data_IF_885436007394
#
_entry.id   IF_885436007394
#
_cell.length_a   1.000
_cell.length_b   1.000
_cell.length_c   1.000
_cell.angle_alpha   90.00
_cell.angle_beta   90.00
_cell.angle_gamma   90.00
#
_symmetry.space_group_name_H-M   'P 1'
#
loop_
_entity.id
_entity.type
_entity.pdbx_description
1 polymer ?
#
# COMPACT_ATOMS: atom_id res chain seq x y z
N UNK A 1 -28.96 -4.52 18.16
CA UNK A 1 -27.62 -4.53 17.71
C UNK A 1 -27.70 -2.68 17.05
N UNK A 2 -26.35 -1.96 17.24
CA UNK A 2 -26.11 -1.01 16.80
C UNK A 2 -25.31 -1.04 15.74
N UNK A 3 -25.29 -0.43 13.97
CA UNK A 3 -24.62 -0.71 13.12
C UNK A 3 -22.94 -0.53 13.52
N UNK A 4 -22.09 -1.03 12.95
CA UNK A 4 -20.83 -0.80 12.69
C UNK A 4 -20.46 0.61 12.62
N UNK A 5 -21.19 1.39 11.64
CA UNK A 5 -20.90 2.73 11.26
C UNK A 5 -21.53 3.89 12.37
N UNK A 6 -22.21 3.39 13.55
CA UNK A 6 -22.95 3.97 15.02
C UNK A 6 -22.12 3.73 15.47
N UNK A 7 -21.02 2.95 15.78
CA UNK A 7 -20.04 2.55 16.70
C UNK A 7 -18.89 3.24 16.77
N UNK A 8 -18.76 4.17 15.37
CA UNK A 8 -17.53 4.76 14.85
C UNK A 8 -16.36 3.25 14.25
N UNK A 9 -16.96 1.83 14.32
CA UNK A 9 -15.99 1.04 13.13
C UNK A 9 -15.80 1.58 12.27
N UNK A 10 -15.25 1.95 11.68
CA UNK A 10 -15.06 1.83 10.13
C UNK A 10 -14.59 0.24 9.50
N UNK A 11 -15.50 -1.07 9.25
CA UNK A 11 -15.37 -2.07 9.05
C UNK A 11 -16.59 -2.49 8.35
N UNK A 12 -16.63 -3.41 7.53
CA UNK A 12 -17.53 -4.17 6.65
C UNK A 12 -17.60 -5.17 7.27
N UNK A 13 -19.12 -5.36 7.83
CA UNK A 13 -19.39 -6.51 8.05
C UNK A 13 -19.61 -8.26 7.44
N UNK A 14 -19.43 -9.38 7.77
CA UNK A 14 -19.49 -10.10 7.37
C UNK A 14 -20.40 -10.60 6.95
N UNK A 15 -20.83 -11.59 6.38
CA UNK A 15 -22.50 -12.31 5.72
C UNK A 15 -22.34 -13.61 6.92
N UNK A 16 -23.70 -14.03 7.18
CA UNK A 16 -24.20 -15.20 7.95
C UNK A 16 -24.05 -15.99 7.18
N UNK A 17 -23.51 -17.26 7.32
CA UNK A 17 -23.26 -18.52 6.40
C UNK A 17 -23.95 -19.18 6.62
N UNK A 18 -24.49 -19.49 7.82
CA UNK A 18 -25.85 -20.50 7.58
C UNK A 18 -25.32 -22.13 8.12
N UNK A 19 -26.11 -23.15 8.44
CA UNK A 19 -25.43 -24.51 8.96
C UNK A 19 -24.66 -24.95 7.61
N UNK A 20 -25.55 -25.27 6.41
CA UNK A 20 -25.20 -25.56 4.76
C UNK A 20 -23.91 -25.28 4.61
N UNK A 21 -23.94 -23.59 4.86
CA UNK A 21 -22.62 -23.52 4.12
C UNK A 21 -21.34 -23.40 4.93
N UNK A 22 -21.42 -23.70 6.01
CA UNK A 22 -20.54 -24.12 7.70
C UNK A 22 -20.15 -25.61 7.76
N UNK A 23 -20.94 -26.47 7.19
CA UNK A 23 -20.79 -27.82 7.06
C UNK A 23 -19.63 -28.54 5.96
N UNK A 24 -20.22 -27.36 4.82
CA UNK A 24 -19.31 -27.39 3.33
C UNK A 24 -17.71 -26.76 3.63
N UNK A 25 -17.92 -25.66 4.24
CA UNK A 25 -16.59 -25.25 4.47
C UNK A 25 -15.37 -25.90 5.22
N UNK A 26 -16.42 -26.55 6.30
CA UNK A 26 -15.67 -27.65 7.69
C UNK A 26 -15.33 -28.86 6.26
N UNK A 27 -15.84 -29.36 5.43
CA UNK A 27 -15.02 -30.63 4.80
C UNK A 27 -14.39 -29.89 3.65
N UNK A 28 -13.78 -28.53 3.50
CA UNK A 28 -12.49 -28.16 2.58
C UNK A 28 -13.42 -27.27 1.58
N UNK A 29 -14.73 -27.15 1.14
CA UNK A 29 -15.34 -26.95 -0.13
C UNK A 29 -15.92 -25.47 0.25
N UNK A 30 -15.11 -24.64 -0.70
CA UNK A 30 -15.03 -23.34 -0.47
C UNK A 30 -16.53 -22.83 -1.00
N UNK A 31 -17.37 -21.98 -0.43
CA UNK A 31 -18.38 -21.68 -0.93
C UNK A 31 -18.50 -19.94 -1.19
N UNK A 32 -19.46 -19.66 -2.08
CA UNK A 32 -19.16 -18.22 -2.61
C UNK A 32 -19.38 -17.10 -1.00
N UNK A 33 -20.50 -17.47 -0.03
CA UNK A 33 -20.29 -16.66 0.89
C UNK A 33 -18.71 -17.12 1.87
N UNK A 34 -18.46 -18.18 2.23
CA UNK A 34 -17.13 -18.42 2.61
C UNK A 34 -15.85 -17.75 2.27
N UNK A 35 -16.12 -16.97 0.97
CA UNK A 35 -15.18 -16.15 -0.05
C UNK A 35 -15.23 -15.11 0.16
N UNK A 36 -16.76 -14.77 0.15
CA UNK A 36 -16.86 -13.70 0.38
C UNK A 36 -16.30 -13.02 1.27
N UNK A 37 -16.73 -13.95 2.65
CA UNK A 37 -16.46 -13.47 4.14
C UNK A 37 -14.86 -13.55 4.50
N UNK A 38 -13.89 -14.50 3.67
CA UNK A 38 -12.52 -13.94 3.35
C UNK A 38 -12.22 -12.46 2.95
N UNK A 39 -12.46 -12.29 1.76
CA UNK A 39 -12.46 -11.24 0.99
C UNK A 39 -12.89 -9.65 1.74
N UNK A 40 -13.77 -9.86 2.75
CA UNK A 40 -14.11 -8.66 3.76
C UNK A 40 -13.31 -8.84 4.80
N UNK A 41 -12.53 -9.98 5.28
CA UNK A 41 -11.65 -9.75 6.42
C UNK A 41 -9.90 -9.71 5.70
N UNK A 42 -9.91 -9.64 4.09
CA UNK A 42 -8.67 -9.31 4.06
C UNK A 42 -8.99 -7.60 4.22
N UNK A 43 -10.06 -7.35 3.50
CA UNK A 43 -10.25 -5.48 3.37
C UNK A 43 -9.83 -4.91 4.65
N UNK A 44 -10.48 -5.83 5.56
CA UNK A 44 -10.35 -4.75 6.89
C UNK A 44 -9.34 -4.74 7.37
N UNK A 45 -8.42 -5.60 7.54
CA UNK A 45 -6.98 -5.90 7.83
C UNK A 45 -6.49 -4.94 7.05
N UNK A 46 -6.31 -5.08 5.57
CA UNK A 46 -5.93 -3.51 5.13
C UNK A 46 -6.15 -2.20 5.01
N UNK A 47 -7.29 -2.12 5.76
CA UNK A 47 -8.09 -0.99 5.76
C UNK A 47 -7.50 -0.34 7.28
N UNK A 48 -7.21 -1.02 8.37
CA UNK A 48 -6.22 -1.28 9.88
C UNK A 48 -5.20 -0.75 9.34
N UNK A 49 -4.36 -1.53 8.55
CA UNK A 49 -2.90 -1.28 8.58
C UNK A 49 -2.85 -0.08 7.95
N UNK A 50 -3.55 0.62 6.79
CA UNK A 50 -3.63 1.82 6.26
C UNK A 50 -3.66 3.19 7.43
N UNK A 51 -4.72 2.88 8.06
CA UNK A 51 -4.78 3.87 9.27
C UNK A 51 -3.65 4.07 10.44
N UNK A 52 -3.22 2.65 10.38
CA UNK A 52 -1.77 3.01 11.11
C UNK A 52 -0.79 3.14 10.74
N UNK A 53 -0.66 3.18 9.36
CA UNK A 53 0.45 3.97 8.36
C UNK A 53 0.38 5.54 8.42
N UNK A 54 -1.20 5.91 7.71
CA UNK A 54 -1.55 7.19 8.23
C UNK A 54 -1.02 8.18 9.69
N UNK A 55 -1.34 7.31 10.91
CA UNK A 55 -0.89 7.61 12.00
C UNK A 55 0.72 7.58 12.54
N UNK A 56 1.13 6.96 11.96
CA UNK A 56 2.45 6.47 12.12
C UNK A 56 3.23 8.35 11.35
N UNK A 57 2.78 8.19 10.09
CA UNK A 57 3.28 9.60 9.09
C UNK A 57 3.10 10.72 9.89
N UNK A 58 1.79 11.36 10.42
CA UNK A 58 1.50 12.11 11.43
C UNK A 58 2.00 12.25 12.71
N UNK A 59 2.82 11.43 13.18
CA UNK A 59 3.97 11.11 13.97
C UNK A 59 5.07 12.01 13.60
N UNK A 60 5.43 11.54 12.44
CA UNK A 60 6.90 11.94 11.86
C UNK A 60 6.49 13.10 11.61
N UNK A 61 5.62 13.32 11.18
CA UNK A 61 5.51 14.49 11.01
C UNK A 61 5.70 15.87 11.74
N UNK A 62 4.85 15.40 13.14
CA UNK A 62 4.64 16.22 14.22
C UNK A 62 6.60 16.35 14.55
N UNK A 63 6.81 14.98 14.94
CA UNK A 63 8.51 15.12 15.44
C UNK A 63 9.23 15.45 14.57
N UNK A 64 9.81 15.86 12.96
CA UNK A 64 10.26 16.59 12.32
C UNK A 64 9.86 18.05 12.35
N UNK A 65 8.47 18.47 12.73
CA UNK A 65 8.24 19.88 12.66
C UNK A 65 8.98 20.00 14.52
N UNK A 66 9.26 19.21 15.43
CA UNK A 66 9.78 19.74 16.73
C UNK A 66 11.54 20.00 16.38
N UNK A 67 11.77 19.10 16.03
CA UNK A 67 13.32 19.10 15.74
C UNK A 67 13.87 20.64 14.71
N UNK A 68 12.72 20.84 14.11
CA UNK A 68 13.03 21.48 13.03
C UNK A 68 13.08 22.88 14.01
N UNK A 69 12.31 23.27 14.63
CA UNK A 69 12.00 25.02 15.67
C UNK A 69 13.07 24.56 16.67
N UNK A 70 13.70 23.59 17.23
CA UNK A 70 14.90 23.33 18.07
C UNK A 70 15.82 23.44 17.41
N UNK A 71 16.10 23.17 16.19
CA UNK A 71 17.62 23.30 15.63
C UNK A 71 17.79 24.92 15.10
N UNK A 72 16.14 25.41 14.86
CA UNK A 72 16.11 26.74 14.53
C UNK A 72 16.20 27.52 16.08
N UNK A 73 15.77 27.19 17.24
CA UNK A 73 15.92 27.55 18.60
C UNK A 73 17.82 27.79 18.93
N UNK A 74 18.25 26.70 18.68
CA UNK A 74 19.92 26.56 18.73
C UNK A 74 20.59 27.22 18.09
N UNK A 75 20.50 27.42 16.86
CA UNK A 75 21.15 28.83 15.62
C UNK A 75 20.71 29.85 15.80
N UNK A 76 19.89 30.66 16.88
CA UNK A 76 19.14 32.03 17.20
C UNK A 76 18.45 32.61 16.20
N UNK A 77 18.38 31.72 14.67
CA UNK A 77 17.76 31.94 13.71
C UNK A 77 16.22 32.21 13.43
N UNK A 78 15.37 33.31 13.38
CA UNK A 78 14.13 33.42 13.21
C UNK A 78 13.33 33.21 12.34
N UNK A 79 13.74 33.46 11.00
CA UNK A 79 13.21 32.74 9.68
C UNK A 79 13.67 32.03 8.79
N UNK A 80 12.91 31.22 8.05
CA UNK A 80 13.12 30.88 6.28
C UNK A 80 14.28 30.99 5.78
N UNK A 81 14.30 32.48 5.81
CA UNK A 81 15.77 33.20 5.18
C UNK A 81 16.84 33.18 6.31
N UNK A 82 16.81 32.86 7.15
CA UNK A 82 17.93 33.14 8.36
C UNK A 82 18.82 31.93 8.19
N UNK A 83 17.86 30.30 7.41
CA UNK A 83 18.08 29.60 7.41
C UNK A 83 18.70 29.23 5.69
N UNK A 84 18.60 30.10 5.01
CA UNK A 84 19.05 30.12 3.63
C UNK A 84 20.13 30.52 3.96
N UNK A 85 20.32 31.94 4.62
CA UNK A 85 21.76 32.82 4.89
C UNK A 85 22.94 31.78 5.29
N UNK A 86 22.65 30.70 6.26
CA UNK A 86 23.32 29.71 6.89
C UNK A 86 23.76 28.51 6.30
N UNK A 87 22.77 27.82 5.17
CA UNK A 87 23.31 26.99 4.02
C UNK A 87 24.06 27.98 2.99
N UNK A 88 24.03 29.36 2.84
CA UNK A 88 24.79 30.00 1.75
C UNK A 88 25.99 30.16 2.27
N UNK A 89 26.13 30.18 3.35
CA UNK A 89 27.89 30.98 4.29
C UNK A 89 28.21 29.51 4.71
N UNK A 90 27.53 28.22 5.51
CA UNK A 90 28.20 26.82 4.85
C UNK A 90 28.86 26.33 3.77
N UNK A 91 28.57 27.05 3.00
CA UNK A 91 29.06 26.16 1.86
C UNK A 91 28.16 25.51 1.32
N UNK A 92 26.84 25.22 1.63
CA UNK A 92 25.94 23.74 1.30
C UNK A 92 24.71 24.59 0.70
N UNK A 93 24.67 24.77 -0.82
CA UNK A 93 23.66 25.67 -1.18
C UNK A 93 22.45 24.91 -0.75
N UNK A 94 21.08 25.53 -0.98
CA UNK A 94 19.72 24.51 -1.10
C UNK A 94 19.85 23.78 -2.72
N UNK A 95 20.54 24.44 -3.96
CA UNK A 95 20.85 23.44 -5.20
C UNK A 95 21.74 21.93 -4.87
N UNK A 96 22.32 22.19 -3.92
CA UNK A 96 23.45 21.08 -3.67
C UNK A 96 22.61 19.69 -2.93
N UNK A 97 21.53 20.07 -1.96
CA UNK A 97 20.57 19.72 -1.49
C UNK A 97 19.62 18.87 -2.48
N UNK A 98 19.15 20.13 -3.43
CA UNK A 98 18.18 19.51 -4.47
C UNK A 98 18.71 18.45 -5.38
N UNK A 99 20.08 18.74 -5.84
CA UNK A 99 20.91 17.68 -6.33
C UNK A 99 21.40 16.87 -5.84
N UNK A 100 20.91 16.20 -4.42
CA UNK A 100 21.06 15.10 -4.07
C UNK A 100 19.75 14.41 -3.76
N UNK A 101 18.82 14.89 -3.69
CA UNK A 101 17.35 14.58 -3.87
C UNK A 101 16.94 13.88 -5.12
N UNK A 102 17.16 14.35 -6.49
CA UNK A 102 17.01 14.27 -7.57
C UNK A 102 17.54 12.73 -7.90
N UNK A 103 18.56 12.18 -7.87
CA UNK A 103 18.43 10.85 -7.93
C UNK A 103 17.96 9.90 -6.93
N UNK A 104 17.77 10.51 -5.77
CA UNK A 104 16.91 9.72 -5.06
C UNK A 104 15.22 9.45 -5.19
N UNK A 105 14.85 10.76 -5.99
CA UNK A 105 13.43 10.96 -6.14
C UNK A 105 13.13 9.79 -7.29
N UNK A 106 14.15 9.99 -8.66
CA UNK A 106 14.28 9.50 -9.34
C UNK A 106 14.56 7.49 -9.43
N UNK A 107 15.59 7.37 -8.88
CA UNK A 107 15.66 5.79 -8.02
C UNK A 107 13.65 5.12 -7.20
N UNK A 108 13.08 6.16 -6.35
CA UNK A 108 11.81 6.14 -6.40
C UNK A 108 10.87 6.27 -7.41
N UNK A 109 10.49 6.46 -8.06
CA UNK A 109 9.79 6.62 -9.39
C UNK A 109 9.67 4.83 -10.20
N UNK A 110 11.14 4.63 -10.26
CA UNK A 110 11.72 3.26 -10.77
C UNK A 110 11.45 2.00 -10.05
N UNK A 111 11.28 2.44 -8.47
CA UNK A 111 10.72 1.40 -7.54
C UNK A 111 8.93 1.22 -7.97
N UNK A 112 8.71 2.53 -7.79
CA UNK A 112 7.01 2.89 -8.33
C UNK A 112 6.18 2.20 -9.26
N UNK A 113 7.14 2.15 -10.49
CA UNK A 113 7.06 1.33 -11.76
C UNK A 113 7.01 -0.05 -11.73
N UNK A 114 8.05 -0.34 -11.12
CA UNK A 114 8.15 -2.14 -10.54
C UNK A 114 7.18 -2.43 -9.68
N UNK A 115 6.84 -1.54 -9.00
CA UNK A 115 5.75 -1.94 -8.17
C UNK A 115 4.03 -2.17 -8.92
N UNK A 116 3.82 -1.29 -9.77
CA UNK A 116 3.24 -1.42 -11.00
C UNK A 116 3.36 -2.77 -11.68
N UNK A 117 4.47 -2.60 -12.08
CA UNK A 117 4.38 -3.77 -12.80
C UNK A 117 4.21 -5.35 -12.47
N UNK A 118 5.02 -4.96 -11.29
CA UNK A 118 4.11 -6.41 -10.07
C UNK A 118 3.01 -6.88 -9.56
N UNK A 119 1.99 -5.65 -9.51
CA UNK A 119 0.62 -5.46 -9.96
C UNK A 119 -0.13 -6.05 -10.72
N UNK A 120 0.31 -5.96 -11.78
CA UNK A 120 0.08 -6.22 -13.23
C UNK A 120 0.04 -7.47 -13.97
N UNK A 121 1.42 -8.63 -13.65
CA UNK A 121 1.71 -9.56 -13.73
C UNK A 121 1.52 -9.75 -12.46
N UNK A 122 0.86 -9.61 -11.18
CA UNK A 122 -0.01 -10.70 -10.56
C UNK A 122 -1.50 -11.02 -11.03
N UNK A 123 -1.70 -9.84 -11.81
CA UNK A 123 -3.64 -9.69 -12.22
C UNK A 123 -3.81 -10.69 -13.49
N UNK A 124 -2.64 -10.76 -14.42
CA UNK A 124 -1.88 -11.06 -15.81
C UNK A 124 -2.04 -12.22 -15.76
N UNK A 125 -1.31 -13.15 -14.00
CA UNK A 125 -1.44 -14.38 -13.84
C UNK A 125 -2.40 -15.34 -14.12
N UNK A 126 -3.63 -14.99 -13.70
CA UNK A 126 -4.78 -16.13 -13.21
C UNK A 126 -5.16 -16.12 -15.07
N UNK A 127 -5.06 -14.83 -15.88
CA UNK A 127 -5.28 -14.75 -17.27
C UNK A 127 -4.45 -15.97 -17.72
N UNK A 128 -3.48 -15.88 -17.97
CA UNK A 128 -2.64 -16.55 -18.61
C UNK A 128 -2.28 -18.09 -18.23
N UNK A 129 -2.50 -18.81 -16.59
CA UNK A 129 -2.77 -19.62 -16.37
C UNK A 129 -4.20 -20.53 -16.81
N UNK A 130 -5.06 -19.90 -17.38
CA UNK A 130 -6.42 -20.04 -17.82
C UNK A 130 -6.18 -20.01 -19.75
N UNK A 131 -5.19 -19.36 -19.86
CA UNK A 131 -4.77 -19.78 -21.49
C UNK A 131 -4.25 -20.66 -21.79
N UNK A 132 -3.37 -21.26 -21.15
CA UNK A 132 -2.39 -21.86 -20.62
C UNK A 132 -3.24 -23.41 -20.74
N UNK A 133 -4.72 -23.64 -20.54
CA UNK A 133 -5.45 -24.81 -19.88
C UNK A 133 -6.38 -25.02 -21.07
N UNK A 134 -6.67 -24.25 -22.11
CA UNK A 134 -7.10 -23.90 -23.23
C UNK A 134 -6.70 -24.96 -24.60
N UNK A 135 -5.96 -25.32 -24.21
CA UNK A 135 -5.33 -26.14 -25.17
C UNK A 135 -4.49 -26.02 -26.42
N UNK A 136 -3.44 -25.56 -26.45
CA UNK A 136 -2.45 -26.38 -27.81
C UNK A 136 -2.75 -27.56 -27.86
N UNK A 137 -4.21 -28.32 -28.52
CA UNK A 137 -4.76 -29.67 -29.34
C UNK A 137 -3.55 -29.12 -30.72
N UNK A 138 -3.15 -28.98 -30.69
CA UNK A 138 -2.05 -29.84 -32.22
C UNK A 138 -2.65 -31.13 -32.47
N UNK A 139 -3.66 -31.39 -33.15
CA UNK A 139 -4.41 -32.75 -33.74
C UNK A 139 -3.06 -32.79 -34.88
N UNK A 140 -2.36 -33.90 -34.38
CA UNK A 140 -1.63 -34.90 -34.99
C UNK A 140 -1.99 -35.97 -35.72
N UNK A 141 -3.02 -36.23 -35.84
CA UNK A 141 -3.97 -37.35 -36.17
C UNK A 141 -4.63 -36.78 -37.08
N UNK A 142 -3.70 -36.27 -38.69
CA UNK A 142 -4.12 -36.31 -40.21
C UNK A 142 -2.82 -36.49 -40.92
N UNK A 143 -2.00 -37.26 -40.64
CA UNK A 143 -1.21 -37.89 -41.87
C UNK A 143 -0.77 -38.95 -41.51
N UNK A 144 -2.20 -40.04 -42.14
CA UNK A 144 -1.57 -41.68 -42.60
C UNK A 144 -2.87 -41.85 -43.40
#
# INVERSE_FOLDING_TARGET
MRSYARQGLDIIPTVHEGAAVRQMEKRGIQTNIGNLNREIRAANRLMKSIRQLIQNLEGWITELGEKRKELLAQKALSTVEDLEAFLESSGKSAADYRNQMKPKEARSKVIDGILASRTDCKECKPVYEKYQKIFFKKTKEKFK
#
